data_IF_689884370220
#
_entry.id   IF_689884370220
#
_cell.length_a   1.000
_cell.length_b   1.000
_cell.length_c   1.000
_cell.angle_alpha   90.00
_cell.angle_beta   90.00
_cell.angle_gamma   90.00
#
_symmetry.space_group_name_H-M   'P 1'
#
loop_
_entity.id
_entity.type
_entity.pdbx_description
1 polymer ?
#
# COMPACT_ATOMS: atom_id res chain seq x y z
N UNK A 1 13.47 -17.57 68.65
CA UNK A 1 13.56 -17.94 67.26
C UNK A 1 13.02 -16.48 66.50
N UNK A 2 13.51 -15.97 65.87
CA UNK A 2 12.52 -14.96 65.17
C UNK A 2 13.00 -15.37 63.65
N UNK A 3 12.06 -15.81 63.11
CA UNK A 3 11.92 -15.75 61.52
C UNK A 3 10.78 -14.89 61.01
N UNK A 4 11.22 -13.53 60.92
CA UNK A 4 10.70 -12.30 60.35
C UNK A 4 10.52 -12.98 59.19
N UNK A 5 9.30 -12.84 58.60
CA UNK A 5 8.41 -12.24 57.24
C UNK A 5 9.58 -11.35 56.52
N UNK A 6 10.20 -11.92 55.89
CA UNK A 6 11.40 -11.21 55.32
C UNK A 6 10.38 -10.61 54.34
N UNK A 7 9.91 -8.93 54.60
CA UNK A 7 9.14 -8.08 53.67
C UNK A 7 10.20 -7.85 52.61
N UNK A 8 9.98 -8.09 51.71
CA UNK A 8 11.09 -7.73 50.47
C UNK A 8 11.15 -6.13 50.06
N UNK A 9 12.47 -6.12 50.49
CA UNK A 9 13.22 -4.93 50.26
C UNK A 9 12.85 -3.68 49.47
N UNK A 10 13.73 -2.70 49.32
CA UNK A 10 13.57 -1.40 48.24
C UNK A 10 14.48 -1.96 47.56
N UNK A 11 14.88 -1.47 46.07
CA UNK A 11 15.92 -1.22 45.51
C UNK A 11 16.42 0.45 45.42
N UNK A 12 16.89 0.81 45.80
CA UNK A 12 17.58 2.09 45.53
C UNK A 12 18.39 2.36 44.84
N UNK A 13 17.73 3.21 43.63
CA UNK A 13 18.77 3.88 42.71
C UNK A 13 19.19 5.03 42.42
N UNK A 14 20.47 5.83 42.38
CA UNK A 14 20.20 7.17 42.24
C UNK A 14 19.74 7.83 43.40
N UNK A 15 19.01 7.22 44.32
CA UNK A 15 18.03 7.99 46.21
C UNK A 15 17.13 8.07 46.00
N UNK A 16 16.55 7.11 44.55
CA UNK A 16 14.98 6.59 44.09
C UNK A 16 14.58 5.26 44.84
N UNK A 17 13.44 5.23 45.45
CA UNK A 17 13.31 3.36 46.30
C UNK A 17 12.27 3.33 45.66
N UNK A 18 12.76 1.90 44.86
CA UNK A 18 11.71 1.09 43.84
C UNK A 18 10.82 0.20 44.40
N UNK A 19 9.90 -0.39 44.67
CA UNK A 19 9.05 -1.55 45.06
C UNK A 19 9.98 -2.96 44.43
N UNK A 20 10.11 -3.94 45.32
CA UNK A 20 10.63 -5.02 45.49
C UNK A 20 9.87 -5.87 44.29
N UNK A 21 9.98 -7.20 43.53
CA UNK A 21 8.97 -7.92 42.73
C UNK A 21 8.58 -7.29 41.62
N UNK A 22 9.15 -5.64 41.22
CA UNK A 22 8.36 -5.07 39.91
C UNK A 22 9.26 -4.71 38.97
N UNK A 23 8.79 -4.11 38.09
CA UNK A 23 9.69 -3.44 37.05
C UNK A 23 9.37 -2.05 37.36
N UNK A 24 10.73 -1.09 37.01
CA UNK A 24 10.56 0.01 36.84
C UNK A 24 11.47 0.76 35.81
N UNK A 25 11.21 1.86 35.62
CA UNK A 25 11.77 2.80 34.45
C UNK A 25 12.89 3.58 35.20
N UNK A 26 14.14 3.56 34.30
CA UNK A 26 15.11 4.67 35.09
C UNK A 26 15.82 4.93 33.78
N UNK A 27 15.90 6.30 33.67
CA UNK A 27 16.18 7.47 32.55
C UNK A 27 17.72 7.52 33.27
N UNK A 28 18.53 7.14 32.21
CA UNK A 28 20.13 7.29 32.81
C UNK A 28 20.72 7.84 31.52
N UNK A 29 21.19 9.36 30.95
CA UNK A 29 21.79 9.65 30.16
C UNK A 29 20.29 10.18 29.37
N UNK A 30 20.82 9.74 28.09
CA UNK A 30 19.84 8.87 27.18
C UNK A 30 19.17 7.66 26.50
N UNK A 31 19.28 6.88 27.78
CA UNK A 31 19.07 5.78 27.72
C UNK A 31 17.85 5.40 28.62
N UNK A 32 16.78 5.01 28.13
CA UNK A 32 15.77 4.67 29.34
C UNK A 32 15.91 2.84 29.29
N UNK A 33 15.82 2.34 30.95
CA UNK A 33 16.12 1.40 31.10
C UNK A 33 14.80 0.73 31.62
N UNK A 34 14.37 -0.51 31.05
CA UNK A 34 13.22 -1.33 31.76
C UNK A 34 13.95 -2.35 32.89
N UNK A 35 13.94 -1.92 34.17
CA UNK A 35 14.93 -3.08 35.29
C UNK A 35 13.83 -3.78 36.17
N UNK A 36 14.34 -4.63 36.65
CA UNK A 36 13.64 -5.35 37.77
C UNK A 36 14.11 -5.59 38.89
N UNK A 37 13.16 -4.78 40.09
CA UNK A 37 14.17 -4.96 41.10
C UNK A 37 13.50 -6.26 42.16
N UNK A 38 14.47 -6.98 42.57
CA UNK A 38 14.73 -7.97 43.11
C UNK A 38 14.06 -8.05 44.81
N UNK A 39 13.48 -9.15 45.50
CA UNK A 39 13.82 -8.63 46.75
C UNK A 39 14.45 -8.47 47.98
N UNK A 40 15.81 -9.11 47.22
CA UNK A 40 17.01 -8.97 47.68
C UNK A 40 17.70 -7.28 47.93
N UNK A 41 17.01 -6.64 47.15
CA UNK A 41 17.51 -5.33 46.75
C UNK A 41 17.85 -4.97 46.07
N UNK A 42 18.40 -5.78 45.45
CA UNK A 42 19.35 -6.04 43.91
C UNK A 42 18.46 -5.50 42.66
N UNK A 43 19.06 -4.84 41.61
CA UNK A 43 18.56 -4.90 40.28
C UNK A 43 19.04 -5.32 39.11
N UNK A 44 17.94 -5.60 37.77
CA UNK A 44 19.08 -5.87 36.74
C UNK A 44 18.07 -5.01 35.32
N UNK A 45 19.06 -4.50 34.50
CA UNK A 45 18.04 -3.90 33.51
C UNK A 45 18.58 -4.59 32.02
N UNK A 46 17.74 -5.72 31.70
CA UNK A 46 18.07 -6.19 30.51
C UNK A 46 18.71 -5.78 29.23
N UNK A 47 19.32 -5.39 28.41
CA UNK A 47 19.83 -4.40 27.88
C UNK A 47 19.49 -4.32 26.92
N UNK A 48 18.20 -5.61 25.80
CA UNK A 48 17.05 -5.80 25.32
C UNK A 48 16.36 -5.32 25.93
N UNK A 49 15.98 -4.42 26.60
CA UNK A 49 14.51 -3.61 26.83
C UNK A 49 14.78 -2.39 27.04
N UNK A 50 16.73 -1.73 26.63
CA UNK A 50 16.59 -0.43 26.97
C UNK A 50 16.41 0.38 25.78
N UNK A 51 15.81 1.19 25.70
CA UNK A 51 15.25 2.29 24.61
C UNK A 51 16.45 3.32 24.64
N UNK A 52 16.62 3.78 23.35
CA UNK A 52 17.30 5.11 23.28
C UNK A 52 16.01 6.38 23.12
N UNK A 53 16.34 7.46 24.17
CA UNK A 53 15.05 8.56 23.90
C UNK A 53 15.31 9.43 23.62
N UNK A 54 16.98 10.13 23.79
CA UNK A 54 17.55 11.06 22.97
C UNK A 54 17.02 11.08 21.35
N UNK A 55 16.55 11.99 20.75
CA UNK A 55 16.54 11.99 19.25
C UNK A 55 18.10 12.54 19.44
N UNK A 56 18.99 11.79 18.84
CA UNK A 56 20.80 13.12 18.53
C UNK A 56 19.83 13.59 16.73
N UNK A 57 19.24 14.53 16.93
CA UNK A 57 19.96 15.37 15.76
C UNK A 57 21.65 15.74 15.67
N UNK A 58 22.02 15.28 14.53
CA UNK A 58 23.44 14.98 14.05
C UNK A 58 24.03 16.22 15.45
N UNK A 59 24.87 15.43 16.42
CA UNK A 59 25.96 16.50 17.52
C UNK A 59 26.35 15.89 18.74
N UNK A 60 27.86 14.80 18.39
CA UNK A 60 28.57 14.72 19.47
C UNK A 60 27.98 14.16 20.69
N UNK A 61 28.34 12.59 20.85
CA UNK A 61 28.48 12.10 22.10
C UNK A 61 28.18 10.68 22.12
N UNK A 62 29.21 9.82 22.39
CA UNK A 62 29.43 8.46 22.49
C UNK A 62 29.42 7.34 21.65
N UNK A 63 30.32 6.66 21.24
CA UNK A 63 30.12 5.32 20.54
C UNK A 63 29.01 4.18 20.88
N UNK A 64 27.58 4.54 20.67
CA UNK A 64 26.97 3.02 20.28
C UNK A 64 27.46 2.47 18.78
N UNK A 65 27.07 1.43 18.52
CA UNK A 65 27.65 1.19 17.54
C UNK A 65 27.23 1.88 16.26
N UNK A 66 28.20 1.78 15.53
CA UNK A 66 28.13 3.36 14.79
C UNK A 66 27.02 3.16 13.51
N UNK A 67 26.14 2.53 13.67
CA UNK A 67 24.97 2.33 13.23
C UNK A 67 25.14 3.26 11.49
N UNK A 68 25.51 2.74 10.39
CA UNK A 68 25.98 3.54 9.15
C UNK A 68 24.34 3.47 8.26
N UNK A 69 24.44 4.93 8.30
CA UNK A 69 22.79 4.55 7.59
C UNK A 69 23.09 4.00 5.73
N UNK A 70 22.02 3.65 5.17
CA UNK A 70 22.48 3.32 4.08
C UNK A 70 21.85 4.67 2.90
N UNK A 71 23.14 5.09 2.42
CA UNK A 71 23.07 5.48 1.15
C UNK A 71 22.02 4.68 -0.18
N UNK A 72 20.95 5.01 -0.85
CA UNK A 72 20.07 4.44 -1.31
C UNK A 72 19.92 5.14 -2.13
N UNK A 73 20.49 5.56 -3.91
CA UNK A 73 20.61 6.61 -4.94
C UNK A 73 21.16 7.99 -3.88
N UNK A 74 19.83 9.37 -3.60
CA UNK A 74 20.04 9.94 -3.06
C UNK A 74 18.89 10.31 -1.48
N UNK A 75 18.92 8.83 -1.14
CA UNK A 75 17.99 9.23 0.37
C UNK A 75 18.80 8.35 0.99
N UNK A 76 18.95 8.33 2.23
CA UNK A 76 19.24 8.30 3.25
C UNK A 76 18.06 7.10 4.09
N UNK A 77 18.70 6.49 4.53
CA UNK A 77 17.56 5.24 5.41
C UNK A 77 18.44 5.02 6.36
N UNK A 78 17.93 4.46 8.02
CA UNK A 78 18.26 4.04 8.43
C UNK A 78 18.44 2.62 8.39
N UNK A 79 19.13 2.09 9.91
CA UNK A 79 18.87 0.47 9.81
C UNK A 79 17.48 0.05 9.36
N UNK A 80 17.35 -0.87 9.03
CA UNK A 80 16.12 -1.72 9.21
C UNK A 80 15.41 -1.58 7.93
N UNK A 81 13.91 -2.01 7.63
CA UNK A 81 13.41 -2.48 6.67
C UNK A 81 12.76 -0.40 5.74
N UNK A 82 12.93 -0.61 4.57
CA UNK A 82 12.99 0.59 4.17
C UNK A 82 11.89 -0.13 2.83
N UNK A 83 11.24 0.89 1.78
CA UNK A 83 10.50 0.78 1.11
C UNK A 83 10.99 1.84 -0.38
N UNK A 84 11.27 1.18 -1.52
CA UNK A 84 11.47 2.48 -2.48
C UNK A 84 10.58 1.89 -3.49
N UNK A 85 10.32 2.80 -4.64
CA UNK A 85 9.55 2.67 -5.92
C UNK A 85 10.43 3.03 -6.95
N UNK A 86 10.74 2.19 -8.11
CA UNK A 86 11.67 2.98 -9.45
C UNK A 86 10.65 1.98 -10.38
N UNK A 87 10.31 2.87 -11.72
CA UNK A 87 9.40 2.75 -12.55
C UNK A 87 8.82 1.40 -12.82
N UNK A 88 7.40 2.04 -11.62
CA UNK A 88 6.28 0.81 -11.74
C UNK A 88 6.45 -0.20 -11.03
N UNK A 89 7.69 -0.54 -9.91
CA UNK A 89 8.38 -1.47 -9.32
C UNK A 89 8.48 -0.79 -8.28
N UNK A 90 7.78 -1.62 -7.25
CA UNK A 90 8.23 -1.65 -5.56
C UNK A 90 9.54 -2.47 -4.99
N UNK A 91 10.33 -2.30 -3.98
CA UNK A 91 11.06 -2.94 -3.77
C UNK A 91 11.13 -2.87 -2.22
N UNK A 92 10.68 -4.09 -1.39
CA UNK A 92 11.00 -4.15 -0.01
C UNK A 92 12.93 -4.12 0.40
N UNK A 93 13.21 -3.55 0.75
CA UNK A 93 14.82 -3.07 1.02
C UNK A 93 14.97 -3.47 2.97
N UNK A 94 16.35 -3.92 2.90
CA UNK A 94 17.23 -3.96 4.33
C UNK A 94 18.22 -2.82 4.19
N UNK A 95 18.37 -2.09 5.18
CA UNK A 95 19.43 -1.18 5.50
C UNK A 95 19.86 -2.12 6.65
N UNK A 96 21.27 -2.75 6.27
CA UNK A 96 21.86 -3.01 7.46
C UNK A 96 23.00 -2.04 8.49
N UNK A 97 23.33 -2.28 9.56
CA UNK A 97 23.78 -1.52 10.48
C UNK A 97 25.41 -0.98 9.76
N UNK A 98 26.14 -1.99 8.99
CA UNK A 98 27.23 -1.23 8.38
C UNK A 98 27.08 -0.63 7.33
N UNK A 99 25.88 -0.06 6.69
CA UNK A 99 25.55 1.20 6.02
C UNK A 99 24.96 0.29 4.02
N UNK A 100 25.35 -0.81 4.41
CA UNK A 100 24.81 -1.94 3.34
C UNK A 100 23.33 -2.07 3.59
N UNK A 101 22.72 -2.67 1.85
CA UNK A 101 21.31 -2.31 1.61
C UNK A 101 21.52 -3.42 0.91
N UNK A 102 19.99 -4.36 0.64
CA UNK A 102 19.74 -5.16 -0.38
C UNK A 102 18.13 -5.32 -0.58
N UNK A 103 17.95 -5.20 -1.65
CA UNK A 103 16.40 -5.62 -2.27
C UNK A 103 16.20 -6.99 -2.42
N UNK A 104 15.50 -8.11 -1.50
CA UNK A 104 15.56 -9.64 -2.26
C UNK A 104 14.68 -9.58 -3.22
N UNK A 105 14.98 -10.32 -4.23
CA UNK A 105 14.09 -10.78 -5.40
C UNK A 105 12.26 -10.77 -4.82
N UNK A 106 12.40 -11.69 -3.99
CA UNK A 106 11.42 -11.95 -3.34
C UNK A 106 10.25 -10.87 -2.98
N UNK A 107 10.82 -9.45 -2.37
CA UNK A 107 10.26 -8.60 -2.06
C UNK A 107 9.96 -7.61 -3.30
N UNK A 108 10.11 -8.11 -4.31
CA UNK A 108 9.78 -7.05 -5.73
C UNK A 108 7.84 -7.22 -5.99
N UNK A 109 7.88 -5.90 -6.05
CA UNK A 109 5.88 -5.98 -6.15
C UNK A 109 5.81 -5.00 -7.22
N UNK A 110 5.11 -5.40 -8.54
CA UNK A 110 4.45 -4.71 -9.61
C UNK A 110 3.12 -3.60 -8.87
N UNK A 111 3.62 -2.61 -8.99
CA UNK A 111 3.01 -1.24 -8.11
C UNK A 111 2.20 -0.33 -9.80
N UNK A 112 2.26 -0.79 -11.38
CA UNK A 112 1.53 -0.10 -12.21
C UNK A 112 -0.23 -1.14 -12.03
N UNK A 113 -1.23 0.09 -11.79
CA UNK A 113 -2.16 -0.33 -12.11
C UNK A 113 -1.76 -1.55 -13.34
N UNK A 114 -2.05 -2.21 -13.79
CA UNK A 114 -2.23 -3.18 -14.95
C UNK A 114 -4.02 -2.25 -14.92
N UNK A 115 -4.26 -1.40 -16.06
CA UNK A 115 -5.94 -1.19 -16.26
C UNK A 115 -6.47 -2.18 -16.06
N UNK A 116 -7.75 -1.94 -15.27
CA UNK A 116 -8.71 -3.13 -14.40
C UNK A 116 -9.14 -3.22 -16.26
N UNK A 117 -8.57 -4.10 -16.80
CA UNK A 117 -10.16 -4.62 -18.17
C UNK A 117 -11.06 -4.72 -17.46
N UNK A 118 -11.93 -3.82 -16.89
CA UNK A 118 -13.04 -4.10 -16.99
C UNK A 118 -13.94 -4.90 -18.29
N UNK A 119 -14.03 -6.20 -18.08
CA UNK A 119 -14.37 -7.48 -19.15
C UNK A 119 -16.01 -7.28 -19.06
N UNK A 120 -16.52 -6.19 -18.96
CA UNK A 120 -17.85 -5.43 -19.27
C UNK A 120 -18.32 -4.21 -19.85
N UNK A 121 -16.78 -4.00 -20.65
CA UNK A 121 -16.68 -3.16 -21.71
C UNK A 121 -17.74 -3.56 -22.60
N UNK A 122 -19.03 -3.64 -22.38
CA UNK A 122 -19.89 -3.58 -23.68
C UNK A 122 -19.78 -3.39 -24.78
N UNK A 123 -19.16 -4.40 -25.64
CA UNK A 123 -19.00 -4.42 -27.53
C UNK A 123 -19.44 -2.89 -27.84
N UNK A 124 -19.08 -1.67 -27.75
CA UNK A 124 -19.12 -0.63 -27.98
C UNK A 124 -19.19 -0.85 -29.62
N UNK A 125 -20.83 -1.33 -30.04
CA UNK A 125 -21.02 -1.47 -31.29
C UNK A 125 -20.96 -0.63 -32.21
N UNK A 126 -20.25 -0.44 -33.45
CA UNK A 126 -20.56 0.88 -34.27
C UNK A 126 -21.60 0.81 -34.71
N UNK A 127 -22.10 2.22 -34.82
CA UNK A 127 -23.68 2.08 -35.38
C UNK A 127 -23.42 2.40 -36.86
N UNK A 128 -24.46 1.98 -37.14
CA UNK A 128 -24.65 1.53 -39.10
C UNK A 128 -24.95 3.17 -39.56
N UNK A 129 -24.45 4.40 -40.12
CA UNK A 129 -24.67 5.61 -40.84
C UNK A 129 -25.21 4.97 -42.30
N UNK A 130 -27.03 5.58 -42.33
CA UNK A 130 -27.85 5.72 -43.35
C UNK A 130 -28.00 7.03 -43.57
N UNK A 131 -27.23 7.55 -44.78
CA UNK A 131 -27.13 8.95 -45.56
C UNK A 131 -27.09 10.19 -44.44
N UNK A 132 -27.91 10.35 -43.20
CA UNK A 132 -27.46 11.64 -42.34
C UNK A 132 -28.13 10.78 -41.27
N UNK A 133 -28.56 9.56 -40.49
CA UNK A 133 -28.98 9.40 -39.78
C UNK A 133 -28.10 8.02 -39.19
N UNK A 134 -28.03 7.95 -37.82
CA UNK A 134 -27.31 6.74 -37.15
C UNK A 134 -28.30 6.18 -36.27
N UNK A 135 -27.82 4.76 -36.71
CA UNK A 135 -28.94 3.84 -36.01
C UNK A 135 -28.21 2.33 -35.40
N UNK A 136 -28.21 2.18 -34.25
CA UNK A 136 -27.88 1.48 -33.10
C UNK A 136 -27.58 -0.33 -33.46
N UNK A 137 -26.75 -0.80 -33.39
CA UNK A 137 -27.05 -2.38 -33.43
C UNK A 137 -28.68 -2.83 -33.60
N UNK A 138 -28.61 -3.76 -34.78
CA UNK A 138 -30.37 -4.86 -34.61
C UNK A 138 -31.19 -4.26 -35.85
N UNK A 139 -32.38 -4.64 -35.69
CA UNK A 139 -33.40 -4.28 -36.82
C UNK A 139 -33.59 -2.47 -36.61
N UNK A 140 -33.78 -2.26 -37.96
CA UNK A 140 -34.29 -0.35 -37.79
C UNK A 140 -34.84 -0.92 -39.40
N UNK A 141 -35.65 0.73 -39.17
CA UNK A 141 -36.32 0.93 -40.43
C UNK A 141 -35.54 2.15 -41.07
N UNK A 142 -35.95 2.92 -42.46
CA UNK A 142 -35.29 3.87 -42.57
C UNK A 142 -36.29 4.48 -44.13
N UNK A 143 -36.83 5.60 -44.05
CA UNK A 143 -37.39 6.35 -45.32
C UNK A 143 -36.51 7.01 -46.32
N UNK A 144 -36.94 6.49 -47.23
CA UNK A 144 -36.23 7.50 -48.84
C UNK A 144 -37.28 7.57 -49.21
N UNK A 145 -37.91 9.20 -49.42
CA UNK A 145 -39.02 9.42 -50.30
C UNK A 145 -40.08 8.33 -49.99
N UNK A 146 -40.67 7.96 -50.86
CA UNK A 146 -41.82 7.35 -51.04
C UNK A 146 -41.80 5.26 -50.43
N UNK A 147 -40.33 5.56 -49.85
CA UNK A 147 -39.89 3.40 -49.67
C UNK A 147 -39.61 3.62 -48.46
N UNK A 148 -40.25 2.67 -47.50
CA UNK A 148 -39.76 2.46 -46.40
C UNK A 148 -39.17 1.12 -46.22
N UNK A 149 -37.79 1.80 -45.89
CA UNK A 149 -37.05 -0.16 -45.83
C UNK A 149 -36.72 -0.70 -44.47
N UNK A 150 -36.89 -2.11 -44.56
CA UNK A 150 -36.47 -2.78 -43.42
C UNK A 150 -35.06 -3.73 -43.12
N UNK A 151 -34.08 -2.65 -42.24
CA UNK A 151 -32.75 -3.22 -42.17
C UNK A 151 -32.26 -3.87 -41.02
N UNK A 152 -31.06 -4.52 -41.35
CA UNK A 152 -30.41 -4.86 -40.22
C UNK A 152 -29.00 -4.72 -40.07
N UNK A 153 -28.52 -3.66 -38.73
CA UNK A 153 -27.70 -3.24 -39.04
C UNK A 153 -26.91 -4.34 -38.06
N UNK A 154 -25.56 -4.12 -38.06
CA UNK A 154 -24.17 -5.48 -37.79
C UNK A 154 -23.35 -4.58 -36.95
N UNK A 155 -22.76 -4.58 -35.67
CA UNK A 155 -21.84 -4.62 -34.70
C UNK A 155 -20.67 -3.60 -35.41
N UNK A 156 -20.37 -3.93 -36.56
CA UNK A 156 -19.36 -4.00 -37.35
C UNK A 156 -19.76 -2.34 -38.41
N UNK A 157 -20.69 -1.62 -38.07
CA UNK A 157 -21.03 -0.71 -38.84
C UNK A 157 -21.77 -0.76 -39.96
N UNK A 158 -21.53 -1.98 -40.35
CA UNK A 158 -22.04 -2.68 -41.50
C UNK A 158 -24.09 -2.99 -41.41
N UNK A 159 -24.81 -2.25 -43.15
CA UNK A 159 -26.06 -2.77 -43.01
C UNK A 159 -26.65 -3.29 -44.05
N UNK A 160 -27.55 -4.19 -43.54
CA UNK A 160 -28.09 -4.86 -45.22
C UNK A 160 -29.51 -4.55 -45.03
N UNK A 161 -30.41 -3.72 -46.32
CA UNK A 161 -31.67 -3.73 -46.64
C UNK A 161 -32.11 -4.23 -47.99
N UNK A 162 -32.93 -5.51 -47.62
CA UNK A 162 -33.46 -6.33 -49.05
C UNK A 162 -34.56 -6.16 -49.67
N UNK A 163 -34.36 -6.10 -50.84
CA UNK A 163 -35.63 -4.87 -51.40
C UNK A 163 -36.85 -5.94 -51.37
N UNK A 164 -36.65 -7.02 -50.83
CA UNK A 164 -38.02 -7.78 -50.58
C UNK A 164 -38.74 -7.31 -49.49
N UNK A 165 -38.21 -6.89 -48.61
CA UNK A 165 -39.00 -6.52 -47.83
C UNK A 165 -38.87 -4.29 -47.87
N UNK A 166 -38.86 -4.48 -48.56
CA UNK A 166 -39.02 -2.56 -48.95
C UNK A 166 -40.84 -2.19 -49.63
N UNK A 167 -41.31 -1.58 -49.05
CA UNK A 167 -43.01 -1.18 -49.15
C UNK A 167 -42.50 0.33 -49.31
N UNK A 168 -43.35 0.60 -50.67
CA UNK A 168 -43.91 1.52 -51.33
C UNK A 168 -45.36 2.24 -50.43
N UNK A 169 -45.29 3.76 -49.97
CA UNK A 169 -45.74 4.04 -49.01
C UNK A 169 -46.49 5.07 -49.75
N UNK A 170 -46.05 5.92 -50.66
CA UNK A 170 -47.04 6.62 -51.77
C UNK A 170 -48.04 6.29 -52.15
N UNK A 171 -49.14 6.30 -52.17
CA UNK A 171 -50.54 5.80 -52.95
C UNK A 171 -51.63 4.96 -52.20
N UNK A 172 -51.61 5.16 -51.27
CA UNK A 172 -52.62 4.91 -49.84
C UNK A 172 -53.38 5.80 -49.65
N UNK A 173 -53.77 6.36 -50.91
CA UNK A 173 -55.18 7.13 -50.76
C UNK A 173 -56.30 6.58 -51.45
N UNK A 174 -57.37 6.48 -50.13
CA UNK A 174 -58.35 5.91 -50.82
C UNK A 174 -58.93 7.19 -50.58
#
# INVERSE_FOLDING_TARGET
MKTAAQLCGYCEVDGTRYRSNRFFVLDRGCNQYTCRCRCDGSFYCPPALTKAVCQTVAGEGTPGPQLQDCMVVDRIFRPGQFYIEHLCTGYNCNCYSDGSWSCPADGITNICQEPEINEEEEEDCIPCNVYNESYGPGPFQFRAGCLRYDCQCSCDGTFSCPAERTVFLCGDEN
#
